data_IF_500985740048
#
_entry.id   IF_500985740048
#
_cell.length_a   1.000
_cell.length_b   1.000
_cell.length_c   1.000
_cell.angle_alpha   90.00
_cell.angle_beta   90.00
_cell.angle_gamma   90.00
#
_symmetry.space_group_name_H-M   'P 1'
#
loop_
_entity.id
_entity.type
_entity.pdbx_description
1 polymer ?
#
# COMPACT_ATOMS: atom_id res chain seq x y z
N UNK A 1 11.04 13.13 -47.77
CA UNK A 1 11.06 14.31 -46.06
C UNK A 1 10.43 14.10 -44.80
N UNK A 2 8.95 14.43 -45.10
CA UNK A 2 7.58 14.02 -44.40
C UNK A 2 7.80 12.99 -43.91
N UNK A 3 8.08 11.83 -44.24
CA UNK A 3 7.83 10.32 -43.59
C UNK A 3 8.83 10.26 -42.91
N UNK A 4 9.78 10.77 -42.79
CA UNK A 4 10.83 10.13 -41.38
C UNK A 4 10.36 11.63 -40.33
N UNK A 5 9.86 12.59 -40.77
CA UNK A 5 10.00 13.58 -40.21
C UNK A 5 8.44 12.77 -39.11
N UNK A 6 7.40 12.37 -39.75
CA UNK A 6 6.31 12.02 -38.96
C UNK A 6 6.96 10.17 -38.17
N UNK A 7 7.83 9.85 -38.07
CA UNK A 7 8.35 8.80 -38.05
C UNK A 7 9.00 8.87 -36.55
N UNK A 8 9.60 10.26 -37.19
CA UNK A 8 10.39 11.04 -35.30
C UNK A 8 9.09 11.21 -34.24
N UNK A 9 8.37 11.89 -35.01
CA UNK A 9 7.38 12.30 -34.02
C UNK A 9 6.42 10.94 -33.68
N UNK A 10 6.12 10.58 -34.23
CA UNK A 10 5.64 8.95 -33.62
C UNK A 10 6.28 8.41 -32.52
N UNK A 11 7.88 8.33 -32.35
CA UNK A 11 8.74 8.13 -31.78
C UNK A 11 8.53 8.40 -30.58
N UNK A 12 8.62 10.21 -30.85
CA UNK A 12 8.53 10.72 -29.81
C UNK A 12 7.07 10.96 -28.36
N UNK A 13 6.07 10.43 -29.57
CA UNK A 13 4.65 10.24 -28.90
C UNK A 13 5.16 8.98 -27.94
N UNK A 14 4.96 8.11 -28.41
CA UNK A 14 5.08 6.74 -27.82
C UNK A 14 6.44 6.56 -26.83
N UNK A 15 7.75 7.56 -26.55
CA UNK A 15 8.35 7.58 -25.53
C UNK A 15 8.12 8.85 -24.10
N UNK A 16 7.23 9.63 -24.76
CA UNK A 16 6.00 10.45 -23.65
C UNK A 16 5.21 9.42 -22.71
N UNK A 17 4.83 8.37 -23.34
CA UNK A 17 3.49 7.53 -22.47
C UNK A 17 3.79 7.08 -21.95
N UNK A 18 5.31 6.66 -21.58
CA UNK A 18 5.96 5.52 -20.07
C UNK A 18 6.33 5.99 -19.48
N UNK A 19 6.48 7.40 -19.23
CA UNK A 19 6.79 8.17 -18.02
C UNK A 19 5.54 7.96 -17.07
N UNK A 20 3.96 8.16 -17.54
CA UNK A 20 2.71 7.97 -16.70
C UNK A 20 3.10 6.63 -15.71
N UNK A 21 3.47 5.47 -16.17
CA UNK A 21 3.88 3.75 -15.35
C UNK A 21 4.32 3.87 -14.29
N UNK A 22 5.39 4.74 -14.59
CA UNK A 22 7.39 4.66 -13.33
C UNK A 22 6.69 5.31 -12.15
N UNK A 23 5.76 6.63 -12.40
CA UNK A 23 5.51 7.66 -11.05
C UNK A 23 5.08 6.98 -10.03
N UNK A 24 3.71 5.65 -10.23
CA UNK A 24 2.76 5.14 -9.32
C UNK A 24 3.82 4.39 -8.71
N UNK A 25 4.33 3.35 -9.29
CA UNK A 25 5.08 2.11 -8.27
C UNK A 25 5.93 3.38 -7.71
N UNK A 26 6.66 4.31 -7.85
CA UNK A 26 7.52 5.04 -6.73
C UNK A 26 6.95 5.28 -6.00
N UNK A 27 5.49 6.26 -5.98
CA UNK A 27 4.99 6.54 -5.00
C UNK A 27 4.41 5.50 -4.58
N UNK A 28 3.75 4.11 -4.82
CA UNK A 28 3.64 3.14 -3.65
C UNK A 28 5.10 2.67 -2.69
N UNK A 29 5.92 2.62 -3.55
CA UNK A 29 6.98 2.65 -2.92
C UNK A 29 7.40 3.38 -1.83
N UNK A 30 7.49 4.24 -1.75
CA UNK A 30 7.32 5.51 -0.74
C UNK A 30 6.54 5.50 0.43
N UNK A 31 5.08 5.46 0.23
CA UNK A 31 3.78 5.26 0.65
C UNK A 31 4.25 3.61 1.66
N UNK A 32 4.21 2.96 0.93
CA UNK A 32 4.78 1.76 1.82
C UNK A 32 5.86 2.19 2.73
N UNK A 33 7.01 2.61 2.76
CA UNK A 33 8.22 2.57 3.50
C UNK A 33 7.99 3.53 4.61
N UNK A 34 7.09 4.80 4.41
CA UNK A 34 6.59 5.52 5.43
C UNK A 34 5.64 4.55 6.10
N UNK A 35 4.70 3.52 5.92
CA UNK A 35 4.35 2.87 6.83
C UNK A 35 4.66 2.27 7.80
N UNK A 36 6.07 1.30 6.86
CA UNK A 36 6.95 0.40 7.66
C UNK A 36 7.71 1.82 8.90
N UNK A 37 8.06 3.04 8.45
CA UNK A 37 8.82 3.43 9.28
C UNK A 37 7.73 4.06 10.48
N UNK A 38 6.72 4.04 10.38
CA UNK A 38 5.87 4.94 11.09
C UNK A 38 5.58 3.67 12.44
N UNK A 39 5.28 2.86 11.54
CA UNK A 39 4.95 1.50 12.64
C UNK A 39 5.77 1.03 13.75
N UNK A 40 7.33 1.75 13.33
CA UNK A 40 8.55 1.13 14.13
C UNK A 40 8.25 2.25 15.28
N UNK A 41 8.44 3.43 14.54
CA UNK A 41 8.20 4.85 15.60
C UNK A 41 6.86 5.11 16.27
N UNK A 42 5.73 4.59 16.54
CA UNK A 42 4.93 4.34 17.06
C UNK A 42 5.04 3.71 18.12
N UNK A 43 4.58 4.07 19.27
CA UNK A 43 4.30 3.43 20.75
C UNK A 43 2.83 2.45 20.57
N UNK A 44 2.50 1.10 20.06
CA UNK A 44 1.38 0.89 20.77
C UNK A 44 1.46 0.19 21.97
N UNK A 45 -0.45 -0.08 22.13
CA UNK A 45 -0.30 -0.38 23.59
C UNK A 45 -0.45 -2.27 23.83
N UNK A 46 0.68 -2.33 24.69
CA UNK A 46 1.26 -3.93 24.89
C UNK A 46 0.41 -4.46 25.72
N UNK A 47 -0.77 -4.21 26.10
CA UNK A 47 -1.69 -5.25 26.45
C UNK A 47 -2.36 -5.75 25.65
N UNK A 48 -2.35 -5.96 24.35
CA UNK A 48 -3.35 -6.79 23.44
C UNK A 48 -2.70 -8.14 23.40
N UNK A 49 -0.98 -8.71 24.09
CA UNK A 49 -0.77 -9.82 23.86
C UNK A 49 -0.74 -10.47 22.43
N UNK A 50 -0.82 -9.72 21.74
CA UNK A 50 -0.07 -10.12 20.04
C UNK A 50 1.27 -10.23 20.03
N UNK A 51 1.04 -11.95 19.22
CA UNK A 51 2.60 -12.47 18.35
C UNK A 51 2.70 -11.62 17.43
N UNK A 52 2.12 -11.44 16.78
CA UNK A 52 2.53 -10.46 15.68
C UNK A 52 1.96 -9.34 15.34
N UNK A 53 2.21 -8.05 14.65
CA UNK A 53 2.07 -6.88 14.33
C UNK A 53 1.12 -6.68 13.11
N UNK A 54 -0.60 -7.08 12.57
CA UNK A 54 -0.96 -6.90 11.47
C UNK A 54 -1.55 -6.27 11.05
N UNK A 55 -1.20 -5.54 9.46
CA UNK A 55 -2.00 -4.85 8.63
C UNK A 55 -2.78 -5.30 8.08
N UNK A 56 -4.11 -5.31 7.91
CA UNK A 56 -4.78 -5.43 6.54
C UNK A 56 -5.02 -4.20 5.85
N UNK A 57 -4.97 -4.42 4.19
CA UNK A 57 -4.89 -4.11 2.93
C UNK A 57 -6.03 -3.94 2.83
N UNK A 58 -6.66 -2.41 2.57
CA UNK A 58 -8.16 -2.83 1.44
C UNK A 58 -7.85 -1.64 0.53
N UNK A 59 -8.22 -2.62 -1.15
CA UNK A 59 -8.23 -1.58 -2.00
C UNK A 59 -7.08 -1.82 -2.93
N UNK A 60 -6.22 -1.14 -3.32
CA UNK A 60 -4.98 -1.67 -4.32
C UNK A 60 -4.46 -2.76 -4.11
N UNK A 61 -3.75 -3.55 -4.66
CA UNK A 61 -3.34 -4.81 -4.06
C UNK A 61 -1.67 -4.58 -4.46
N UNK A 62 -1.20 -3.47 -5.37
CA UNK A 62 -0.16 -3.32 -5.65
C UNK A 62 0.63 -2.83 -4.41
N UNK A 63 0.40 -2.24 -3.38
CA UNK A 63 0.74 -2.35 -1.83
C UNK A 63 1.05 -3.68 -1.52
N UNK A 64 0.67 -4.73 -1.13
CA UNK A 64 0.59 -6.18 -0.41
C UNK A 64 1.81 -6.67 -1.01
N UNK A 65 2.52 -6.57 -1.93
CA UNK A 65 3.94 -6.99 -2.36
C UNK A 65 4.86 -6.60 -2.15
N UNK A 66 5.13 -4.85 -2.26
CA UNK A 66 5.99 -3.95 -1.22
C UNK A 66 5.79 -4.14 0.20
N UNK A 67 4.77 -3.65 0.66
CA UNK A 67 4.89 -3.84 2.02
C UNK A 67 5.09 -4.96 2.60
N UNK A 68 5.02 -6.32 2.29
CA UNK A 68 5.50 -7.55 3.11
C UNK A 68 6.95 -7.74 2.62
N UNK A 69 7.45 -7.53 1.34
CA UNK A 69 9.03 -7.47 1.32
C UNK A 69 9.61 -6.03 1.97
N UNK A 70 8.95 -5.48 2.66
CA UNK A 70 9.53 -4.21 3.82
C UNK A 70 9.43 -5.26 4.98
N UNK A 71 8.24 -5.72 5.11
CA UNK A 71 8.33 -6.66 6.59
C UNK A 71 9.01 -7.18 6.93
N UNK A 72 9.52 -8.06 6.00
CA UNK A 72 9.86 -9.06 6.02
C UNK A 72 11.51 -9.05 6.94
N UNK A 73 12.33 -7.30 6.69
CA UNK A 73 13.11 -7.26 7.52
C UNK A 73 12.68 -6.25 8.86
N UNK A 74 11.70 -6.06 8.47
CA UNK A 74 11.06 -5.12 9.42
C UNK A 74 10.86 -6.11 10.89
N UNK A 75 11.05 -5.32 12.22
CA UNK A 75 10.36 -5.93 12.92
C UNK A 75 9.96 -4.31 13.72
N UNK A 76 8.73 -4.48 14.36
CA UNK A 76 7.79 -3.73 15.24
C UNK A 76 7.84 -4.10 16.80
N UNK A 77 8.39 -3.44 17.56
CA UNK A 77 8.85 -4.09 19.20
C UNK A 77 8.95 -5.13 19.27
N UNK A 78 10.01 -5.56 18.57
CA UNK A 78 10.08 -7.32 18.08
C UNK A 78 9.42 -7.94 17.66
N UNK A 79 8.52 -7.91 17.58
CA UNK A 79 7.21 -8.48 16.79
C UNK A 79 7.39 -8.52 15.31
N UNK A 80 6.75 -9.97 14.85
CA UNK A 80 6.55 -9.99 13.10
C UNK A 80 5.56 -9.27 12.58
N UNK A 81 6.20 -8.54 11.51
CA UNK A 81 4.59 -7.59 11.04
C UNK A 81 3.89 -8.47 9.74
N UNK A 82 2.56 -8.83 9.82
CA UNK A 82 1.82 -9.93 8.80
C UNK A 82 1.05 -8.61 8.07
N UNK A 83 1.47 -8.85 6.53
CA UNK A 83 0.21 -8.11 5.60
C UNK A 83 -0.64 -8.99 5.37
N UNK A 84 -1.70 -8.51 5.25
CA UNK A 84 -3.13 -8.95 4.88
C UNK A 84 -3.68 -8.40 3.37
N UNK A 85 -4.06 -9.01 2.76
CA UNK A 85 -4.77 -8.30 1.46
C UNK A 85 -6.63 -8.76 1.97
N UNK A 86 -7.66 -7.34 2.34
CA UNK A 86 -8.59 -8.15 2.61
C UNK A 86 -9.81 -7.10 1.79
N UNK A 87 -10.81 -7.71 1.66
CA UNK A 87 -12.32 -6.70 1.26
C UNK A 87 -13.01 -6.50 2.59
N UNK A 88 -14.50 -5.54 1.81
CA UNK A 88 -15.18 -5.02 3.05
C UNK A 88 -15.92 -6.53 3.52
N UNK A 89 -16.43 -7.35 2.95
CA UNK A 89 -16.62 -8.58 2.88
C UNK A 89 -15.90 -9.74 3.95
N UNK A 90 -14.41 -9.25 3.86
CA UNK A 90 -13.60 -10.07 4.95
C UNK A 90 -13.74 -9.92 6.62
N UNK A 91 -13.20 -10.59 7.37
CA UNK A 91 -12.95 -9.95 9.01
C UNK A 91 -11.92 -9.18 8.43
N UNK A 92 -11.47 -7.88 8.93
CA UNK A 92 -10.24 -7.38 9.72
C UNK A 92 -10.54 -6.45 10.48
N UNK A 93 -11.13 -6.61 11.24
CA UNK A 93 -11.36 -5.98 13.04
C UNK A 93 -10.22 -6.59 13.93
N UNK A 94 -9.34 -7.55 13.75
CA UNK A 94 -8.90 -8.42 14.62
C UNK A 94 -7.40 -7.86 13.86
N UNK A 95 -7.11 -6.74 13.92
CA UNK A 95 -5.54 -5.98 13.34
C UNK A 95 -4.98 -4.61 14.17
N UNK A 96 -3.81 -4.52 13.91
CA UNK A 96 -3.65 -2.99 14.53
C UNK A 96 -3.48 -1.72 13.34
N UNK A 97 -3.55 -2.25 12.36
CA UNK A 97 -3.69 -1.13 11.39
C UNK A 97 -4.20 -1.44 9.99
N UNK A 98 -4.89 -0.80 9.69
CA UNK A 98 -5.85 -0.76 8.47
C UNK A 98 -5.27 0.42 7.29
N UNK A 99 -4.88 -0.26 6.65
CA UNK A 99 -4.22 0.27 5.58
C UNK A 99 -5.08 0.57 4.10
N UNK A 100 -6.15 1.84 3.76
CA UNK A 100 -7.31 2.27 2.81
C UNK A 100 -6.26 2.42 1.91
N UNK A 101 -6.14 2.17 0.90
CA UNK A 101 -6.05 2.51 -0.76
C UNK A 101 -6.81 3.17 -1.23
N UNK A 102 -6.11 4.43 -1.96
CA UNK A 102 -7.11 5.64 -2.12
C UNK A 102 -8.14 5.37 -3.28
N UNK A 103 -8.23 4.06 -4.19
CA UNK A 103 -9.35 3.88 -4.61
C UNK A 103 -10.43 3.21 -3.65
N UNK A 104 -10.06 2.85 -2.74
CA UNK A 104 -11.56 2.51 -1.41
C UNK A 104 -11.63 3.40 -0.70
N UNK A 105 -11.40 5.02 -1.08
CA UNK A 105 -11.74 6.08 0.09
C UNK A 105 -13.17 6.47 -0.31
N UNK A 106 -13.70 5.73 -1.51
CA UNK A 106 -15.23 6.07 -1.37
C UNK A 106 -16.04 4.97 -0.55
N UNK A 107 -15.65 4.05 -0.11
CA UNK A 107 -15.82 3.15 1.02
C UNK A 107 -15.75 3.59 2.51
N UNK A 108 -15.14 4.57 2.65
CA UNK A 108 -14.42 4.61 4.09
C UNK A 108 -15.32 4.61 4.88
N UNK A 109 -16.46 5.65 5.17
CA UNK A 109 -17.85 5.31 5.98
C UNK A 109 -18.11 3.89 6.23
N UNK A 110 -18.15 2.50 5.02
CA UNK A 110 -18.58 1.43 5.79
C UNK A 110 -17.07 0.77 6.04
N UNK A 111 -16.16 0.92 6.11
CA UNK A 111 -15.23 0.30 6.60
C UNK A 111 -14.75 0.87 8.23
N UNK A 112 -15.37 2.34 8.03
CA UNK A 112 -14.99 3.01 9.62
C UNK A 112 -16.49 1.94 11.03
N UNK A 113 -17.39 1.63 9.59
CA UNK A 113 -18.76 1.21 10.81
C UNK A 113 -18.11 -0.35 10.94
N UNK A 114 -17.11 -0.50 10.31
CA UNK A 114 -16.88 -2.20 10.94
C UNK A 114 -15.68 -2.08 11.70
N UNK A 115 -15.62 -1.01 12.06
CA UNK A 115 -14.17 -1.17 13.36
C UNK A 115 -14.55 -0.06 14.62
N UNK A 116 -15.80 0.75 14.15
CA UNK A 116 -16.03 1.21 15.49
C UNK A 116 -17.07 -0.48 16.15
N UNK A 117 -16.45 -0.21 17.19
CA UNK A 117 -17.56 -1.33 18.07
C UNK A 117 -18.34 -0.53 18.90
#
# INVERSE_FOLDING_TARGET
>A
MEMKRLMTLLVMLILSLTVNGQNNEKEIELSSKFIIDLIEKVEWPESAGWDCFVINVIGDNRFVPILRSMADTGRTGGKKIIINSVTLEDKFDECQMIFIATDSLSRLAKILKKVEK
#
